data_IF_679317403633
#
_entry.id   IF_679317403633
#
_cell.length_a   1.000
_cell.length_b   1.000
_cell.length_c   1.000
_cell.angle_alpha   90.00
_cell.angle_beta   90.00
_cell.angle_gamma   90.00
#
_symmetry.space_group_name_H-M   'P 1'
#
loop_
_entity.id
_entity.type
_entity.pdbx_description
1 polymer ?
#
# COMPACT_ATOMS: atom_id res chain seq x y z
N UNK A 1 10.65 -17.64 -13.86
CA UNK A 1 9.58 -17.95 -12.94
C UNK A 1 8.15 -18.46 -12.98
N UNK A 2 8.51 -18.94 -11.31
CA UNK A 2 7.47 -20.47 -11.18
C UNK A 2 5.57 -19.87 -11.89
N UNK A 3 5.30 -20.74 -12.64
CA UNK A 3 4.13 -19.76 -12.77
C UNK A 3 2.99 -19.61 -11.56
N UNK A 4 2.26 -18.63 -11.48
CA UNK A 4 1.29 -17.48 -10.61
C UNK A 4 -0.09 -18.38 -10.81
N UNK A 5 -0.99 -18.59 -10.04
CA UNK A 5 -2.63 -19.05 -10.08
C UNK A 5 -3.08 -17.67 -10.28
N UNK A 6 -2.99 -16.66 -8.82
CA UNK A 6 -3.68 -15.41 -9.13
C UNK A 6 -2.82 -14.49 -8.56
N UNK A 7 -3.21 -13.42 -8.25
CA UNK A 7 -2.18 -11.78 -8.16
C UNK A 7 -2.39 -11.11 -6.72
N UNK A 8 -1.93 -10.89 -6.06
CA UNK A 8 -2.36 -10.00 -5.01
C UNK A 8 -1.39 -8.85 -5.03
N UNK A 9 -1.79 -7.77 -5.09
CA UNK A 9 -1.55 -6.35 -5.05
C UNK A 9 -1.97 -5.37 -3.85
N UNK A 10 -0.50 -4.74 -3.45
CA UNK A 10 -0.89 -3.66 -2.50
C UNK A 10 -1.36 -2.83 -2.93
N UNK A 11 -1.63 -1.42 -2.40
CA UNK A 11 -2.31 -0.53 -3.10
C UNK A 11 -1.69 0.76 -2.93
N UNK A 12 -1.14 1.40 -1.11
CA UNK A 12 0.09 2.39 -1.10
C UNK A 12 1.17 2.53 -1.57
N UNK A 13 1.81 2.79 -2.73
CA UNK A 13 2.94 2.69 -2.99
C UNK A 13 3.42 1.82 -4.44
N UNK A 14 2.18 1.02 -4.54
CA UNK A 14 1.94 -0.12 -5.44
C UNK A 14 1.62 0.30 -6.94
N UNK A 15 -0.16 0.21 -6.61
CA UNK A 15 -0.65 0.86 -7.64
C UNK A 15 -1.27 2.42 -7.86
N UNK A 16 -1.07 3.40 -6.36
CA UNK A 16 -0.70 4.69 -6.31
C UNK A 16 0.22 4.67 -5.66
N UNK A 17 1.05 6.04 -6.68
CA UNK A 17 2.10 6.97 -5.70
C UNK A 17 1.68 8.03 -4.90
N UNK A 18 1.26 7.81 -3.48
CA UNK A 18 0.59 8.56 -3.12
C UNK A 18 1.58 8.95 -2.22
N UNK A 19 2.79 8.42 -1.50
CA UNK A 19 3.46 9.17 -0.67
C UNK A 19 3.76 10.66 0.35
N UNK A 20 3.58 11.48 -1.17
CA UNK A 20 3.65 12.85 -0.96
C UNK A 20 2.08 13.58 -0.31
N UNK A 21 1.32 12.86 -0.37
CA UNK A 21 0.11 13.38 0.15
C UNK A 21 -0.02 12.59 1.70
N UNK A 22 0.77 11.59 2.09
CA UNK A 22 1.03 11.29 3.53
C UNK A 22 1.56 12.24 4.01
N UNK A 23 3.06 12.60 3.84
CA UNK A 23 3.75 13.57 4.25
C UNK A 23 2.82 15.41 4.34
N UNK A 24 2.19 15.14 3.40
CA UNK A 24 1.22 16.09 3.77
C UNK A 24 0.22 16.40 4.79
N UNK A 25 -0.20 15.10 5.08
CA UNK A 25 -1.53 14.89 5.70
C UNK A 25 -0.55 15.02 7.22
N UNK A 26 -0.01 14.56 7.38
CA UNK A 26 0.79 14.33 8.38
C UNK A 26 1.38 16.06 8.97
N UNK A 27 2.01 16.76 7.90
CA UNK A 27 1.92 18.17 7.83
C UNK A 27 1.23 18.84 8.67
N UNK A 28 -0.09 18.70 8.17
CA UNK A 28 -1.00 19.11 8.78
C UNK A 28 -1.32 18.83 9.84
N UNK A 29 -1.77 17.64 10.82
CA UNK A 29 -1.61 17.17 11.79
C UNK A 29 -0.29 17.44 12.80
N UNK A 30 0.79 18.07 12.48
CA UNK A 30 1.49 18.36 13.30
C UNK A 30 1.24 19.97 13.54
N UNK A 31 1.00 20.72 12.79
CA UNK A 31 0.81 21.78 12.91
C UNK A 31 -0.71 22.20 13.79
N UNK A 32 -1.37 21.26 13.80
CA UNK A 32 -2.44 21.21 14.84
C UNK A 32 -2.09 21.16 15.94
N UNK A 33 -1.19 20.57 16.21
CA UNK A 33 -0.97 19.53 17.55
C UNK A 33 0.04 20.71 18.10
N UNK A 34 1.29 20.83 17.54
CA UNK A 34 2.84 21.49 17.57
C UNK A 34 2.63 22.70 17.04
N UNK A 35 1.93 23.39 16.51
CA UNK A 35 2.14 24.50 15.88
C UNK A 35 3.25 24.84 14.98
N UNK A 36 3.83 23.65 14.89
CA UNK A 36 5.25 23.85 13.15
C UNK A 36 4.85 22.36 12.42
N UNK A 37 5.34 22.79 10.97
CA UNK A 37 5.29 21.37 10.23
C UNK A 37 6.67 20.43 10.85
N UNK A 38 7.11 19.33 9.57
CA UNK A 38 8.06 18.35 10.20
C UNK A 38 8.91 18.47 9.26
N UNK A 39 10.24 18.12 9.97
CA UNK A 39 11.35 18.74 8.57
C UNK A 39 11.68 17.35 8.19
N UNK A 40 12.46 17.06 7.12
CA UNK A 40 13.24 15.62 6.29
C UNK A 40 13.71 15.15 7.32
N UNK A 41 14.53 14.96 8.14
CA UNK A 41 15.40 14.21 9.11
C UNK A 41 14.21 13.95 10.17
N UNK A 42 13.29 14.57 10.31
CA UNK A 42 11.96 14.31 11.50
C UNK A 42 11.49 13.08 10.94
N UNK A 43 10.99 13.54 9.77
CA UNK A 43 9.90 12.48 8.08
C UNK A 43 10.79 11.12 8.30
N UNK A 44 12.20 10.92 8.23
CA UNK A 44 12.72 10.13 8.19
C UNK A 44 12.69 8.85 9.49
N UNK A 45 13.28 9.57 10.65
CA UNK A 45 13.44 8.70 11.81
C UNK A 45 12.32 8.91 12.29
N UNK A 46 11.04 9.14 12.28
CA UNK A 46 9.75 9.44 13.19
C UNK A 46 8.50 9.07 12.54
N UNK A 47 8.23 8.93 11.17
CA UNK A 47 7.20 8.63 10.21
C UNK A 47 7.31 7.78 9.09
N UNK A 48 8.38 7.72 8.47
CA UNK A 48 8.29 6.46 7.43
C UNK A 48 8.01 5.23 8.05
N UNK A 49 7.11 4.19 7.54
CA UNK A 49 6.75 3.06 7.83
C UNK A 49 6.41 3.10 9.28
N UNK A 50 6.12 3.71 9.82
CA UNK A 50 5.80 3.80 11.28
C UNK A 50 3.57 3.96 11.66
N UNK A 51 3.40 3.15 12.60
CA UNK A 51 2.33 3.08 12.49
C UNK A 51 1.54 4.70 12.74
N UNK A 52 0.33 4.89 12.37
CA UNK A 52 -0.37 6.32 12.93
C UNK A 52 -0.56 6.76 14.39
N UNK A 53 -0.66 6.04 15.17
CA UNK A 53 -0.87 5.95 16.71
C UNK A 53 0.61 6.03 17.52
N UNK A 54 1.84 5.57 16.76
CA UNK A 54 2.50 5.70 17.07
C UNK A 54 3.48 7.27 16.73
N UNK A 55 3.31 7.74 15.52
CA UNK A 55 3.28 9.11 15.24
C UNK A 55 2.78 10.05 15.97
N UNK A 56 1.48 9.74 16.44
CA UNK A 56 0.67 10.58 16.96
C UNK A 56 1.36 10.86 18.29
N UNK A 57 1.39 9.64 19.39
CA UNK A 57 2.16 9.31 20.48
C UNK A 57 3.38 10.50 20.43
N UNK A 58 4.32 10.62 19.43
CA UNK A 58 5.60 11.07 18.94
C UNK A 58 5.39 12.73 19.13
N UNK A 59 4.35 13.22 18.47
CA UNK A 59 3.87 14.40 18.13
C UNK A 59 3.15 15.16 19.34
N UNK A 60 2.57 14.16 20.36
CA UNK A 60 2.18 14.36 22.13
C UNK A 60 3.25 14.55 22.54
N UNK A 61 4.46 14.44 22.23
CA UNK A 61 5.56 13.66 23.44
C UNK A 61 5.25 12.95 24.59
N UNK A 62 4.87 11.88 24.09
CA UNK A 62 3.87 11.04 25.14
C UNK A 62 2.65 10.98 25.96
N UNK A 63 2.23 11.97 25.65
CA UNK A 63 1.04 12.53 26.92
C UNK A 63 -0.01 12.49 25.86
N UNK A 64 -0.53 11.31 25.22
CA UNK A 64 -1.73 11.86 24.39
C UNK A 64 -2.62 10.65 24.48
N UNK A 65 -3.35 10.65 25.03
CA UNK A 65 -4.60 9.60 25.69
C UNK A 65 -5.71 8.57 24.47
N UNK A 66 -5.77 7.53 24.54
CA UNK A 66 -6.19 6.50 23.17
C UNK A 66 -7.07 7.54 22.36
N UNK A 67 -8.10 8.12 23.32
CA UNK A 67 -9.41 9.02 22.07
C UNK A 67 -8.44 9.69 21.38
N UNK A 68 -7.39 11.00 21.72
CA UNK A 68 -6.38 11.75 20.95
C UNK A 68 -5.85 10.61 19.63
N UNK A 69 -5.25 9.60 20.25
CA UNK A 69 -4.98 8.97 18.76
C UNK A 69 -5.39 8.37 17.84
N UNK A 70 -6.95 7.90 18.29
CA UNK A 70 -7.72 7.40 17.75
C UNK A 70 -8.47 8.81 16.99
N UNK A 71 -8.74 10.11 17.21
CA UNK A 71 -9.01 10.92 16.93
C UNK A 71 -8.22 11.89 15.63
N UNK A 72 -7.28 11.77 16.09
CA UNK A 72 -6.17 12.17 15.10
C UNK A 72 -5.64 10.96 13.99
N UNK A 73 -5.68 9.85 14.56
CA UNK A 73 -5.45 8.68 13.08
C UNK A 73 -6.73 9.13 11.79
N UNK A 74 -7.86 9.49 12.57
CA UNK A 74 -8.68 9.65 11.48
C UNK A 74 -8.57 10.73 10.97
N UNK A 75 -8.79 11.71 11.30
CA UNK A 75 -8.31 12.75 10.84
C UNK A 75 -6.76 13.07 9.65
N UNK A 76 -6.28 12.67 9.99
CA UNK A 76 -5.18 12.13 9.13
C UNK A 76 -5.39 11.55 7.59
N UNK A 77 -6.32 10.87 8.05
CA UNK A 77 -6.55 9.86 6.80
C UNK A 77 -7.69 10.64 5.92
N UNK A 78 -8.48 11.52 6.94
CA UNK A 78 -9.26 12.62 6.17
C UNK A 78 -8.28 13.23 5.52
N UNK A 79 -7.46 14.29 6.03
CA UNK A 79 -6.76 15.27 4.93
C UNK A 79 -5.82 14.40 3.75
N UNK A 80 -5.62 13.40 3.70
CA UNK A 80 -4.96 12.11 2.97
C UNK A 80 -5.72 12.45 1.99
N UNK A 81 -7.09 11.86 2.04
CA UNK A 81 -8.02 11.87 1.54
C UNK A 81 -8.42 13.28 0.13
N UNK A 82 -8.38 13.87 0.52
CA UNK A 82 -8.33 15.63 0.54
C UNK A 82 -7.38 16.06 -0.33
N UNK A 83 -6.31 15.92 0.20
CA UNK A 83 -4.72 16.34 -0.53
C UNK A 83 -5.05 15.59 -1.76
N UNK A 84 -5.75 13.83 -1.88
CA UNK A 84 -5.51 13.25 -3.21
C UNK A 84 -6.44 13.75 -3.74
N UNK A 85 -7.43 14.64 -3.59
CA UNK A 85 -8.69 15.04 -4.27
C UNK A 85 -8.26 16.14 -5.21
N UNK A 86 -7.63 17.14 -4.16
CA UNK A 86 -6.94 18.50 -5.04
C UNK A 86 -6.03 18.24 -5.95
N UNK A 87 -4.94 17.31 -5.84
CA UNK A 87 -3.80 17.13 -6.47
C UNK A 87 -4.42 16.02 -8.32
N UNK A 88 -4.93 16.77 -9.05
CA UNK A 88 -5.57 16.14 -10.36
C UNK A 88 -4.33 15.22 -11.24
N UNK A 89 -3.41 15.80 -10.78
CA UNK A 89 -2.53 15.41 -11.46
C UNK A 89 -1.48 14.33 -11.09
N UNK A 90 -1.31 13.90 -10.01
CA UNK A 90 -0.54 12.42 -9.95
C UNK A 90 -2.05 11.62 -8.84
N UNK A 91 -3.11 11.97 -9.00
CA UNK A 91 -4.25 11.36 -8.72
C UNK A 91 -4.96 10.27 -9.20
N UNK A 92 -3.84 9.25 -9.85
CA UNK A 92 -4.49 8.41 -10.87
C UNK A 92 -3.64 7.06 -10.59
N UNK A 93 -4.03 5.86 -10.87
CA UNK A 93 -3.16 4.25 -10.94
C UNK A 93 -2.19 4.45 -11.35
N UNK A 94 -0.81 4.22 -11.36
CA UNK A 94 0.11 4.01 -12.15
C UNK A 94 -0.18 3.11 -13.40
N UNK A 95 1.12 3.98 -14.36
CA UNK A 95 0.79 3.73 -15.74
C UNK A 95 0.69 2.05 -16.22
N UNK A 96 0.42 1.36 -16.71
CA UNK A 96 -0.57 0.12 -17.15
C UNK A 96 -0.96 -0.69 -16.02
N UNK A 97 -1.79 -0.16 -15.13
CA UNK A 97 -2.21 -1.12 -14.12
C UNK A 97 -3.68 -1.63 -14.66
N UNK A 98 -4.35 -0.86 -15.29
CA UNK A 98 -5.45 -1.04 -15.70
C UNK A 98 -5.81 -2.13 -16.74
N UNK A 99 -4.52 -1.94 -17.51
CA UNK A 99 -4.29 -2.52 -18.78
C UNK A 99 -3.64 -4.32 -18.37
N UNK A 100 -3.04 -4.32 -17.29
CA UNK A 100 -2.56 -5.33 -16.52
C UNK A 100 -3.83 -6.04 -16.00
N UNK A 101 -4.76 -5.46 -15.13
CA UNK A 101 -6.16 -5.84 -14.76
C UNK A 101 -7.06 -6.40 -15.77
N UNK A 102 -7.06 -5.79 -16.80
CA UNK A 102 -7.44 -6.07 -18.41
C UNK A 102 -6.83 -7.57 -18.77
N UNK A 103 -5.49 -7.67 -18.52
CA UNK A 103 -5.07 -8.97 -19.05
C UNK A 103 -5.08 -10.11 -18.17
N UNK A 104 -4.92 -10.03 -16.96
CA UNK A 104 -5.32 -10.35 -15.74
C UNK A 104 -6.71 -11.55 -15.93
N UNK A 105 -7.63 -10.15 -16.17
CA UNK A 105 -9.56 -10.87 -16.19
C UNK A 105 -9.63 -11.56 -17.79
N UNK A 106 -9.16 -11.26 -18.81
CA UNK A 106 -8.85 -11.50 -19.92
C UNK A 106 -8.48 -13.57 -19.90
N UNK A 107 -7.20 -13.43 -19.04
CA UNK A 107 -6.62 -15.02 -19.22
C UNK A 107 -7.37 -15.51 -17.76
N UNK A 108 -8.52 -15.11 -17.65
CA UNK A 108 -8.94 -15.70 -15.92
C UNK A 108 -7.91 -15.66 -15.08
N UNK A 109 -7.45 -15.10 -14.50
CA UNK A 109 -6.05 -15.06 -13.50
C UNK A 109 -6.82 -14.43 -12.53
N UNK A 110 -7.49 -14.84 -11.19
CA UNK A 110 -8.01 -14.11 -10.32
C UNK A 110 -7.24 -13.64 -9.59
N UNK A 111 -7.47 -12.19 -9.13
CA UNK A 111 -6.80 -10.92 -8.39
C UNK A 111 -7.60 -10.28 -7.39
N UNK A 112 -7.30 -9.70 -6.31
CA UNK A 112 -7.60 -8.42 -5.16
C UNK A 112 -6.74 -8.06 -4.86
N UNK A 113 -6.89 -7.22 -3.77
CA UNK A 113 -6.00 -6.07 -2.93
C UNK A 113 -5.50 -6.44 -1.27
N UNK A 114 -4.74 -6.43 -1.22
CA UNK A 114 -4.04 -6.54 0.55
C UNK A 114 -3.59 -5.35 0.68
N UNK A 115 -4.46 -4.38 1.42
CA UNK A 115 -3.65 -2.87 1.93
C UNK A 115 -3.93 -2.54 3.25
N UNK A 116 -2.74 -2.07 3.51
CA UNK A 116 -2.87 -1.51 5.07
C UNK A 116 -3.63 -0.67 5.40
N UNK A 117 -4.42 -0.01 4.20
CA UNK A 117 -5.39 1.09 4.56
C UNK A 117 -6.49 0.76 5.23
N UNK A 118 -7.12 1.81 5.97
CA UNK A 118 -8.34 1.67 6.64
C UNK A 118 -9.66 1.86 5.52
N UNK A 119 -10.61 1.03 5.87
CA UNK A 119 -12.04 1.17 4.95
C UNK A 119 -11.94 2.03 4.34
N UNK A 120 -12.51 3.35 4.97
CA UNK A 120 -12.62 4.59 4.45
C UNK A 120 -11.87 5.36 3.27
N UNK A 121 -10.75 4.54 3.23
CA UNK A 121 -9.41 5.04 2.39
C UNK A 121 -10.06 3.87 1.40
N UNK A 122 -9.99 2.58 1.36
CA UNK A 122 -10.06 1.32 0.42
C UNK A 122 -11.66 2.00 -0.65
N UNK A 123 -12.46 2.25 0.32
CA UNK A 123 -14.15 2.86 -0.34
C UNK A 123 -13.58 3.91 -1.04
N UNK A 124 -12.62 5.00 -1.02
CA UNK A 124 -12.21 6.07 -1.32
C UNK A 124 -11.85 5.50 -2.62
N UNK A 125 -10.63 5.03 -2.72
CA UNK A 125 -10.08 4.09 -4.19
C UNK A 125 -10.69 3.55 -5.11
N UNK A 126 -11.68 3.01 -4.34
CA UNK A 126 -13.14 1.75 -5.62
C UNK A 126 -13.89 2.85 -6.05
N UNK A 127 -14.04 3.76 -5.64
CA UNK A 127 -15.19 5.28 -5.60
C UNK A 127 -13.97 5.82 -7.07
N UNK A 128 -12.93 5.67 -6.03
CA UNK A 128 -12.02 7.29 -7.37
C UNK A 128 -11.61 6.53 -8.62
N UNK A 129 -10.92 5.48 -8.59
CA UNK A 129 -10.25 4.45 -9.89
C UNK A 129 -11.37 3.87 -10.25
N UNK A 130 -12.57 3.73 -10.26
CA UNK A 130 -13.55 2.70 -10.36
C UNK A 130 -13.20 1.27 -10.30
N UNK A 131 -12.45 0.75 -9.28
CA UNK A 131 -11.58 -0.76 -9.19
C UNK A 131 -12.69 -1.73 -9.03
N UNK A 132 -14.42 -1.32 -8.69
CA UNK A 132 -15.52 -2.51 -9.16
C UNK A 132 -15.13 -3.13 -10.35
N UNK A 133 -14.87 -2.27 -11.30
CA UNK A 133 -15.01 -3.02 -13.02
C UNK A 133 -14.16 -4.14 -12.52
N UNK A 134 -13.18 -4.21 -11.69
CA UNK A 134 -12.00 -5.34 -12.17
C UNK A 134 -12.32 -6.21 -10.97
N UNK A 135 -12.43 -5.82 -10.12
CA UNK A 135 -12.68 -6.49 -8.63
C UNK A 135 -13.47 -6.23 -7.44
N UNK A 136 -14.43 -7.32 -6.97
CA UNK A 136 -15.81 -7.12 -6.23
C UNK A 136 -14.92 -6.78 -4.83
N UNK A 137 -15.62 -5.18 -4.09
CA UNK A 137 -14.84 -4.75 -3.38
C UNK A 137 -15.14 -5.41 -1.83
N UNK A 138 -16.03 -6.42 -2.03
CA UNK A 138 -15.83 -7.17 -0.91
C UNK A 138 -14.54 -7.98 -0.93
N UNK A 139 -14.37 -8.25 -1.93
CA UNK A 139 -12.76 -9.55 -2.12
C UNK A 139 -11.10 -8.18 -1.76
N UNK A 140 -11.59 -7.27 -1.02
CA UNK A 140 -10.20 -6.46 -0.85
C UNK A 140 -10.19 -6.45 0.32
N UNK A 141 -9.41 -6.99 0.83
CA UNK A 141 -8.53 -7.11 2.55
C UNK A 141 -7.83 -5.38 3.00
N UNK A 142 -8.66 -4.97 3.80
CA UNK A 142 -8.01 -3.76 4.43
C UNK A 142 -7.91 -4.03 5.92
N UNK A 143 -6.97 -2.93 6.30
CA UNK A 143 -7.10 -2.95 8.02
C UNK A 143 -8.19 -2.53 8.32
N UNK A 144 -8.55 -3.57 9.19
CA UNK A 144 -9.94 -3.60 9.89
C UNK A 144 -9.72 -3.64 11.22
N UNK A 145 -8.78 -3.53 11.85
CA UNK A 145 -7.83 -3.44 13.68
C UNK A 145 -7.89 -5.41 13.85
N UNK A 146 -8.40 -5.99 13.00
CA UNK A 146 -8.09 -7.83 13.48
C UNK A 146 -6.61 -7.95 12.93
N UNK A 147 -6.13 -7.59 11.97
CA UNK A 147 -4.57 -7.85 11.31
C UNK A 147 -3.55 -7.63 12.83
N UNK A 148 -2.64 -8.65 13.30
CA UNK A 148 -1.43 -8.47 13.44
C UNK A 148 -0.61 -7.51 12.69
N UNK A 149 -0.71 -7.71 11.50
CA UNK A 149 0.53 -7.81 10.66
C UNK A 149 0.01 -7.97 8.83
N UNK A 150 0.51 -8.01 7.80
CA UNK A 150 0.34 -8.20 6.56
C UNK A 150 0.60 -9.56 6.23
N UNK A 151 1.30 -10.43 6.92
CA UNK A 151 1.10 -12.19 6.72
C UNK A 151 0.09 -12.67 6.68
N UNK A 152 -0.80 -12.36 7.43
CA UNK A 152 -2.61 -12.46 7.73
C UNK A 152 -2.99 -11.93 6.83
N UNK A 153 -2.99 -10.42 6.39
CA UNK A 153 -3.73 -10.32 5.08
C UNK A 153 -3.39 -10.76 3.67
N UNK A 154 -2.21 -10.99 3.23
CA UNK A 154 -1.89 -12.26 2.13
C UNK A 154 -2.77 -13.47 2.48
N UNK A 155 -2.45 -14.47 3.69
CA UNK A 155 -3.12 -15.45 3.50
C UNK A 155 -4.63 -15.32 3.34
N UNK A 156 -5.60 -14.30 3.84
CA UNK A 156 -6.72 -14.07 3.69
C UNK A 156 -6.82 -13.79 2.30
N UNK A 157 -6.26 -12.63 1.09
CA UNK A 157 -6.34 -12.37 0.53
C UNK A 157 -5.88 -13.64 -0.46
N UNK A 158 -5.13 -14.57 -0.48
CA UNK A 158 -5.48 -15.79 -1.12
C UNK A 158 -6.49 -16.86 -0.99
N UNK A 159 -6.96 -17.00 0.22
CA UNK A 159 -7.61 -17.77 0.22
C UNK A 159 -9.19 -17.01 -0.15
N UNK A 160 -9.57 -15.82 -0.43
CA UNK A 160 -10.44 -15.23 -0.90
C UNK A 160 -10.73 -15.56 -2.31
N UNK A 161 -8.87 -15.73 -2.97
CA UNK A 161 -9.25 -16.05 -4.13
C UNK A 161 -9.41 -17.80 -4.72
N UNK A 162 -9.45 -18.34 -3.52
CA UNK A 162 -9.80 -19.71 -3.31
C UNK A 162 -8.07 -21.02 -3.99
N UNK A 163 -7.07 -19.85 -3.68
CA UNK A 163 -5.52 -19.97 -3.85
C UNK A 163 -4.60 -20.13 -2.34
N UNK A 164 -3.73 -21.38 -2.33
CA UNK A 164 -2.42 -20.90 -1.55
C UNK A 164 -1.64 -19.78 -1.63
N UNK A 165 -0.99 -18.86 -0.98
CA UNK A 165 -0.26 -17.78 -0.88
C UNK A 165 1.13 -18.33 -1.53
N UNK A 166 1.17 -19.43 -1.65
CA UNK A 166 2.53 -20.02 -2.65
C UNK A 166 2.09 -20.19 -4.05
N UNK A 167 0.59 -19.74 -4.17
CA UNK A 167 0.36 -19.70 -5.55
C UNK A 167 0.21 -18.67 -6.22
N UNK A 168 0.19 -17.53 -5.58
CA UNK A 168 0.04 -16.34 -6.15
C UNK A 168 1.26 -15.48 -6.65
N UNK A 169 1.39 -14.44 -6.82
CA UNK A 169 2.44 -13.25 -7.31
C UNK A 169 1.54 -12.34 -6.69
N UNK A 170 2.54 -11.70 -5.52
CA UNK A 170 2.77 -10.72 -4.77
C UNK A 170 3.31 -9.50 -5.47
N UNK A 171 2.55 -8.33 -5.29
CA UNK A 171 2.73 -6.72 -5.99
C UNK A 171 3.57 -6.14 -5.06
N UNK A 172 3.84 -5.28 -4.27
CA UNK A 172 4.52 -4.62 -3.12
C UNK A 172 5.64 -3.53 -3.40
N UNK A 173 6.26 -2.20 -2.86
CA UNK A 173 6.75 -1.65 -2.63
C UNK A 173 7.37 -1.47 -1.25
N UNK A 174 6.87 -1.73 -0.09
CA UNK A 174 7.54 -1.93 0.96
C UNK A 174 8.99 -2.99 1.71
N UNK A 175 9.74 -2.45 1.90
CA UNK A 175 10.41 -3.73 2.72
C UNK A 175 9.37 -4.38 3.50
N UNK A 176 8.76 -4.40 4.38
CA UNK A 176 8.23 -5.04 5.29
C UNK A 176 7.00 -5.92 5.06
N UNK A 177 6.20 -5.03 3.75
CA UNK A 177 5.35 -6.03 2.58
C UNK A 177 6.00 -7.18 1.96
N UNK A 178 7.38 -6.88 1.74
CA UNK A 178 8.09 -7.75 0.80
C UNK A 178 8.34 -8.96 2.32
N UNK A 179 8.67 -8.38 3.34
CA UNK A 179 8.98 -9.86 3.88
C UNK A 179 7.96 -10.21 4.60
N UNK A 180 6.84 -9.76 5.03
CA UNK A 180 5.64 -10.60 5.20
C UNK A 180 5.00 -11.45 3.95
N UNK A 181 5.33 -11.20 3.19
CA UNK A 181 4.36 -11.68 1.51
C UNK A 181 5.79 -13.21 1.86
N UNK A 182 6.83 -13.13 1.61
CA UNK A 182 8.00 -14.36 2.08
C UNK A 182 7.59 -15.26 2.97
N UNK A 183 7.45 -14.76 4.33
CA UNK A 183 6.84 -15.49 5.70
C UNK A 183 5.67 -15.42 5.42
N UNK A 184 4.67 -15.40 4.66
CA UNK A 184 3.44 -15.70 4.58
C UNK A 184 3.25 -16.87 3.43
N UNK A 185 4.39 -17.23 2.71
CA UNK A 185 4.58 -17.97 1.65
C UNK A 185 4.96 -17.92 0.41
N UNK A 186 4.44 -17.00 0.15
CA UNK A 186 5.04 -16.50 -0.92
C UNK A 186 6.58 -16.56 -2.11
N UNK A 187 6.50 -17.06 -3.14
CA UNK A 187 7.91 -17.06 -3.65
C UNK A 187 7.87 -16.28 -4.86
N UNK A 188 6.73 -15.83 -5.69
CA UNK A 188 6.77 -14.94 -6.48
C UNK A 188 6.20 -13.60 -6.25
N UNK A 189 7.38 -12.50 -5.87
CA UNK A 189 7.05 -11.15 -5.41
C UNK A 189 7.50 -10.33 -6.50
N UNK A 190 6.83 -9.22 -6.75
CA UNK A 190 7.32 -8.12 -7.89
C UNK A 190 7.67 -7.17 -6.64
N UNK A 191 8.61 -6.34 -6.58
CA UNK A 191 8.95 -4.98 -6.03
C UNK A 191 8.93 -3.72 -6.92
N UNK A 192 7.95 -2.64 -6.39
CA UNK A 192 7.92 -1.50 -6.95
C UNK A 192 8.97 -0.56 -6.32
N UNK A 193 9.46 -0.33 -7.02
CA UNK A 193 10.36 1.42 -6.38
C UNK A 193 9.34 2.37 -6.84
N UNK A 194 8.91 2.44 -5.71
CA UNK A 194 8.12 3.64 -6.00
C UNK A 194 9.13 5.28 -5.56
N UNK A 195 10.11 4.99 -4.75
CA UNK A 195 10.81 5.65 -3.88
C UNK A 195 12.42 5.99 -4.89
N UNK A 196 12.28 5.73 -5.65
CA UNK A 196 13.74 5.67 -6.46
C UNK A 196 14.78 5.20 -5.52
N UNK A 197 14.65 4.32 -4.47
CA UNK A 197 15.42 3.79 -3.76
C UNK A 197 16.15 2.26 -3.73
N UNK A 198 16.35 1.99 -4.81
CA UNK A 198 16.83 0.75 -5.11
C UNK A 198 18.36 0.14 -4.33
N UNK A 199 19.29 1.49 -4.61
CA UNK A 199 20.50 1.06 -3.31
C UNK A 199 20.75 1.21 -2.43
N UNK A 200 19.41 1.16 -1.71
CA UNK A 200 18.74 1.22 -0.60
C UNK A 200 18.28 -0.22 0.41
N UNK A 201 17.53 -0.84 -1.16
CA UNK A 201 17.29 -1.99 -0.81
C UNK A 201 18.13 -3.67 -0.36
N UNK A 202 18.23 -3.83 0.57
CA UNK A 202 19.42 -5.26 0.72
C UNK A 202 18.61 -6.47 -0.66
N UNK A 203 19.74 -7.37 -0.79
CA UNK A 203 19.40 -8.10 -1.93
C UNK A 203 18.49 -8.75 -1.48
N UNK A 204 17.07 -8.50 -2.05
CA UNK A 204 15.77 -9.61 -1.79
C UNK A 204 16.02 -10.51 -2.38
N UNK A 205 16.36 -11.70 -1.84
CA UNK A 205 15.65 -13.32 -2.42
C UNK A 205 16.19 -13.29 -3.97
N UNK A 206 16.52 -14.54 -4.56
CA UNK A 206 16.57 -14.55 -5.96
C UNK A 206 15.68 -14.97 -6.81
N UNK A 207 14.27 -14.91 -5.56
CA UNK A 207 13.17 -14.87 -6.51
C UNK A 207 12.08 -13.42 -6.68
N UNK A 208 13.03 -12.17 -6.16
CA UNK A 208 12.12 -11.38 -6.63
C UNK A 208 12.95 -10.45 -7.70
N UNK A 209 11.73 -10.03 -8.17
CA UNK A 209 11.67 -9.00 -9.67
C UNK A 209 11.83 -7.82 -9.19
N UNK A 210 12.85 -6.81 -9.54
CA UNK A 210 12.26 -5.30 -8.62
C UNK A 210 11.94 -4.60 -10.52
N UNK A 211 10.96 -4.01 -10.53
CA UNK A 211 10.25 -2.72 -12.02
C UNK A 211 10.97 -1.76 -11.51
N UNK A 212 11.39 -0.60 -12.36
CA UNK A 212 11.83 0.30 -12.03
C UNK A 212 11.12 1.46 -12.07
N UNK A 213 10.61 2.41 -11.33
CA UNK A 213 9.80 3.60 -11.11
C UNK A 213 9.66 3.90 -12.48
N UNK A 214 8.82 4.43 -12.67
CA UNK A 214 8.16 5.33 -14.38
C UNK A 214 7.77 4.19 -15.97
N UNK A 215 8.08 2.74 -15.68
CA UNK A 215 7.77 1.89 -16.78
C UNK A 215 6.25 1.01 -16.44
N UNK A 216 6.12 1.76 -15.26
CA UNK A 216 4.48 0.47 -14.74
C UNK A 216 4.95 -0.75 -14.80
N UNK A 217 3.50 -1.68 -14.71
CA UNK A 217 3.33 -2.90 -15.27
C UNK A 217 3.32 -3.41 -16.54
N UNK A 218 4.09 -2.34 -17.19
CA UNK A 218 4.50 -2.90 -19.05
C UNK A 218 5.98 -4.10 -18.97
N UNK A 219 6.20 -3.94 -17.69
CA UNK A 219 7.82 -5.01 -18.15
C UNK A 219 7.08 -6.32 -17.51
N UNK A 220 5.52 -6.10 -16.89
CA UNK A 220 4.73 -7.90 -16.26
C UNK A 220 4.24 -8.28 -17.69
N UNK A 221 4.16 -8.02 -18.85
CA UNK A 221 3.82 -8.29 -20.43
C UNK A 221 4.69 -8.98 -21.25
N UNK A 222 6.17 -9.60 -20.80
CA UNK A 222 6.93 -10.51 -20.81
C UNK A 222 7.53 -11.69 -20.19
N UNK A 223 6.67 -11.15 -19.38
CA UNK A 223 6.95 -13.05 -18.11
C UNK A 223 6.47 -13.84 -17.82
#
# INVERSE_FOLDING_TARGET
>A
MNSYKGVIFDFNGTLFFDNPKHVLAWGKISEEIRHHGISEEELHEHFNGVPNNKIIEYLFEGQCTDEQKQKYSLLKEQYYREFCKEDKETFHLVAGATEFFDKLKNNNIPFTIASASIKPNIDFFVESFHLDHWINPDDIVYDDGTYENKIMMFKKAAHILGLEVSDCLIIEDSLSGIENAYKAGCRNIIVIDSANKREECPPVHESCVSAPCGYGFFLLSHA
#
